data_IF_500487625528
#
_entry.id   IF_500487625528
#
_cell.length_a   1.000
_cell.length_b   1.000
_cell.length_c   1.000
_cell.angle_alpha   90.00
_cell.angle_beta   90.00
_cell.angle_gamma   90.00
#
_symmetry.space_group_name_H-M   'P 1'
#
loop_
_entity.id
_entity.type
_entity.pdbx_description
1 polymer ?
#
# COMPACT_ATOMS: atom_id res chain seq x y z
N UNK A 1 6.55 6.81 20.41
CA UNK A 1 6.99 7.79 19.96
C UNK A 1 5.39 8.62 19.24
N UNK A 2 5.71 10.15 19.79
CA UNK A 2 4.35 10.69 18.82
C UNK A 2 4.77 11.10 17.96
N UNK A 3 3.57 10.77 16.84
CA UNK A 3 3.51 11.16 15.26
C UNK A 3 2.35 12.59 15.56
N UNK A 4 2.93 13.36 14.55
CA UNK A 4 2.49 14.52 14.78
C UNK A 4 1.31 15.08 13.83
N UNK A 5 1.36 14.43 13.47
CA UNK A 5 0.86 14.25 11.70
C UNK A 5 -0.42 14.66 11.86
N UNK A 6 -1.20 13.83 13.25
CA UNK A 6 -2.28 14.30 13.86
C UNK A 6 -3.05 15.74 13.84
N UNK A 7 -2.04 16.98 13.85
CA UNK A 7 -2.49 18.11 13.90
C UNK A 7 -2.61 18.58 12.82
N UNK A 8 -2.39 17.86 11.54
CA UNK A 8 -3.23 18.53 10.41
C UNK A 8 -3.86 17.78 10.07
N UNK A 9 -4.75 16.86 10.55
CA UNK A 9 -6.00 16.11 10.37
C UNK A 9 -7.38 16.05 11.77
N UNK A 10 -7.90 17.51 11.98
CA UNK A 10 -8.38 17.61 13.10
C UNK A 10 -9.44 16.91 12.99
N UNK A 11 -10.24 16.62 11.47
CA UNK A 11 -11.38 16.10 11.83
C UNK A 11 -11.38 14.58 11.95
N UNK A 12 -10.35 13.75 12.28
CA UNK A 12 -10.66 12.43 12.25
C UNK A 12 -9.66 11.63 13.70
N UNK A 13 -10.35 11.96 14.78
CA UNK A 13 -9.50 11.02 15.68
C UNK A 13 -9.08 9.61 15.76
N UNK A 14 -10.24 8.95 14.90
CA UNK A 14 -9.95 7.69 14.84
C UNK A 14 -8.46 7.46 13.76
N UNK A 15 -8.07 8.43 12.87
CA UNK A 15 -6.81 8.30 12.00
C UNK A 15 -5.56 8.80 13.05
N UNK A 16 -5.78 9.35 14.04
CA UNK A 16 -4.80 9.92 14.97
C UNK A 16 -4.61 8.73 15.99
N UNK A 17 -5.28 7.49 15.87
CA UNK A 17 -5.43 6.73 17.03
C UNK A 17 -4.61 5.70 16.46
N UNK A 18 -4.99 5.20 15.30
CA UNK A 18 -4.32 4.51 13.96
C UNK A 18 -3.23 4.85 14.15
N UNK A 19 -2.48 6.15 13.94
CA UNK A 19 -0.84 6.57 13.61
C UNK A 19 -0.66 6.49 15.37
N UNK A 20 -0.98 6.92 16.32
CA UNK A 20 -0.40 7.13 17.65
C UNK A 20 -0.22 5.64 18.09
N UNK A 21 -0.82 4.51 17.86
CA UNK A 21 -1.02 2.91 18.58
C UNK A 21 -0.10 2.32 17.90
N UNK A 22 0.14 2.33 16.62
CA UNK A 22 0.57 1.79 15.43
C UNK A 22 1.91 1.64 14.98
N UNK A 23 2.64 2.46 15.26
CA UNK A 23 4.00 2.92 14.39
C UNK A 23 4.69 1.92 14.20
N UNK A 24 4.60 1.18 14.91
CA UNK A 24 5.62 -0.40 14.49
C UNK A 24 4.89 -0.84 13.62
N UNK A 25 3.71 -1.17 13.75
CA UNK A 25 3.13 -2.10 12.42
C UNK A 25 3.11 -0.98 11.27
N UNK A 26 3.31 0.14 10.96
CA UNK A 26 3.12 1.09 10.24
C UNK A 26 4.49 0.89 9.52
N UNK A 27 5.56 0.75 10.16
CA UNK A 27 6.98 0.52 9.62
C UNK A 27 7.13 -0.68 8.80
N UNK A 28 6.69 -1.72 9.68
CA UNK A 28 6.51 -3.27 9.65
C UNK A 28 5.71 -3.50 8.27
N UNK A 29 5.03 -2.63 7.71
CA UNK A 29 3.59 -2.70 6.93
C UNK A 29 4.96 -1.92 5.33
N UNK A 30 5.31 -0.72 5.76
CA UNK A 30 6.29 0.05 4.93
C UNK A 30 7.43 -1.18 4.49
N UNK A 31 8.34 -1.77 5.32
CA UNK A 31 9.00 -2.58 5.16
C UNK A 31 8.88 -3.58 4.12
N UNK A 32 7.90 -4.49 4.21
CA UNK A 32 7.24 -5.20 3.29
C UNK A 32 6.70 -4.39 1.84
N UNK A 33 6.55 -3.04 1.82
CA UNK A 33 5.93 -2.93 0.61
C UNK A 33 7.44 -2.05 -0.24
N UNK A 34 8.64 -1.92 0.24
CA UNK A 34 9.92 -1.84 -0.05
C UNK A 34 10.29 -2.96 -0.93
N UNK A 35 10.00 -4.11 -0.49
CA UNK A 35 10.53 -5.32 -0.37
C UNK A 35 10.01 -5.95 -2.03
N UNK A 36 9.08 -5.56 -2.52
CA UNK A 36 8.13 -5.71 -3.89
C UNK A 36 9.09 -5.47 -5.12
N UNK A 37 9.31 -6.17 -5.96
CA UNK A 37 10.54 -5.94 -6.40
C UNK A 37 9.62 -4.95 -7.67
N UNK A 38 10.44 -4.11 -8.19
CA UNK A 38 10.19 -3.69 -9.90
C UNK A 38 9.93 -4.20 -11.08
N UNK A 39 8.72 -4.21 -11.15
CA UNK A 39 7.75 -4.95 -12.40
C UNK A 39 6.91 -5.41 -11.44
N UNK A 40 6.32 -5.66 -10.74
CA UNK A 40 5.94 -6.52 -9.63
C UNK A 40 5.15 -6.13 -8.96
N UNK A 41 3.59 -6.47 -8.70
CA UNK A 41 3.01 -5.82 -7.99
C UNK A 41 2.21 -7.21 -6.45
N UNK A 42 1.52 -6.25 -5.60
CA UNK A 42 1.26 -7.04 -4.46
C UNK A 42 0.01 -6.46 -3.69
N UNK A 43 -0.73 -7.28 -3.44
CA UNK A 43 -1.95 -7.30 -2.91
C UNK A 43 -2.40 -6.72 -1.61
N UNK A 44 -2.67 -5.90 -1.39
CA UNK A 44 -3.24 -5.75 0.43
C UNK A 44 -3.28 -6.71 1.39
N UNK A 45 -4.27 -8.01 0.88
CA UNK A 45 -4.16 -9.18 1.62
C UNK A 45 -2.76 -9.73 1.65
N UNK A 46 -1.83 -9.73 0.55
CA UNK A 46 -0.73 -10.13 0.76
C UNK A 46 0.07 -10.02 1.53
N UNK A 47 -0.04 -8.33 1.61
CA UNK A 47 1.01 -7.84 2.58
C UNK A 47 0.51 -7.87 4.30
N UNK A 48 -0.54 -7.95 4.42
CA UNK A 48 -1.41 -8.36 5.47
C UNK A 48 -0.91 -9.79 5.67
N UNK A 49 -0.58 -10.62 5.19
CA UNK A 49 -0.42 -11.90 5.51
C UNK A 49 1.28 -12.01 6.02
N UNK A 50 1.74 -11.11 5.31
CA UNK A 50 3.34 -11.36 5.42
C UNK A 50 3.69 -10.50 6.73
N UNK A 51 2.91 -9.98 7.27
CA UNK A 51 2.94 -9.18 8.76
C UNK A 51 2.02 -10.34 9.53
N UNK A 52 1.46 -11.36 9.32
CA UNK A 52 1.04 -11.96 10.49
C UNK A 52 -0.66 -11.49 10.49
N UNK A 53 -1.02 -10.82 9.94
CA UNK A 53 -2.53 -10.20 10.15
C UNK A 53 -3.61 -10.40 9.05
N UNK A 54 -3.77 -11.45 8.34
CA UNK A 54 -4.25 -12.08 7.04
C UNK A 54 -5.67 -11.75 7.12
N UNK A 55 -6.76 -10.79 8.11
CA UNK A 55 -7.77 -10.29 8.13
C UNK A 55 -7.35 -8.77 7.92
N UNK A 56 -6.61 -8.28 7.62
CA UNK A 56 -6.23 -6.83 8.34
C UNK A 56 -5.93 -5.92 6.78
N UNK A 57 -6.52 -6.76 5.53
CA UNK A 57 -6.00 -5.99 4.24
C UNK A 57 -6.64 -4.29 4.27
N UNK A 58 -7.53 -4.20 5.06
CA UNK A 58 -7.98 -2.86 5.22
C UNK A 58 -7.13 -1.80 5.90
N UNK A 59 -6.59 -2.27 6.69
CA UNK A 59 -5.80 -1.03 7.66
C UNK A 59 -4.73 -1.22 6.43
N UNK A 60 -3.79 -2.59 5.97
CA UNK A 60 -2.94 -1.85 5.37
C UNK A 60 -2.99 -0.82 4.27
N UNK A 61 -4.52 -0.78 3.33
CA UNK A 61 -4.64 0.21 2.45
C UNK A 61 -4.94 1.61 3.26
N UNK A 62 -5.31 1.84 4.21
CA UNK A 62 -5.19 2.94 5.08
C UNK A 62 -3.99 3.58 5.40
N UNK A 63 -3.39 2.59 6.14
CA UNK A 63 -1.86 2.66 6.40
C UNK A 63 -0.79 3.16 5.34
N UNK A 64 -1.14 2.50 3.82
CA UNK A 64 -0.58 3.26 2.65
C UNK A 64 -0.42 4.77 2.34
N UNK A 65 -1.95 5.11 2.80
CA UNK A 65 -2.45 6.33 2.62
C UNK A 65 -1.69 7.17 3.03
N UNK A 66 -1.47 7.08 4.03
CA UNK A 66 -0.20 8.36 5.15
C UNK A 66 1.04 7.68 5.03
N UNK A 67 1.78 7.16 4.04
CA UNK A 67 2.93 6.37 3.78
C UNK A 67 4.19 7.76 3.34
N UNK A 68 3.49 8.65 2.96
CA UNK A 68 4.33 9.85 2.94
C UNK A 68 4.70 10.48 3.65
N UNK A 69 4.03 10.33 5.05
CA UNK A 69 4.64 11.30 6.58
C UNK A 69 5.76 10.07 6.89
N UNK A 70 5.75 9.72 6.30
CA UNK A 70 7.24 7.88 6.50
C UNK A 70 8.63 8.10 5.72
N UNK A 71 7.82 8.55 4.36
CA UNK A 71 9.21 8.49 3.35
C UNK A 71 8.68 8.19 2.11
N UNK A 72 9.72 7.65 1.56
CA UNK A 72 9.02 7.15 0.14
C UNK A 72 9.50 5.76 -0.38
N UNK A 73 8.18 5.34 -0.30
CA UNK A 73 7.84 3.80 -0.58
C UNK A 73 7.03 3.98 -1.49
N UNK A 74 7.58 2.55 -2.35
CA UNK A 74 6.74 2.18 -4.07
C UNK A 74 4.97 1.55 -3.86
N UNK A 75 4.70 2.25 -2.96
CA UNK A 75 2.88 2.14 -2.56
C UNK A 75 2.53 1.86 -4.42
N UNK A 76 2.48 2.17 -5.09
CA UNK A 76 2.17 1.89 -6.31
C UNK A 76 2.20 0.81 -6.85
N UNK A 77 3.27 -0.15 -6.09
CA UNK A 77 3.43 -1.69 -6.64
C UNK A 77 2.30 -2.40 -5.39
N UNK A 78 0.96 -1.65 -5.11
CA UNK A 78 0.29 -2.41 -4.27
C UNK A 78 -0.82 -2.12 -4.81
N UNK A 79 -1.62 -3.09 -4.90
CA UNK A 79 -2.96 -3.40 -5.43
C UNK A 79 -4.23 -4.46 -4.63
N UNK A 80 -5.54 -4.19 -5.26
CA UNK A 80 -6.95 -4.60 -4.36
C UNK A 80 -6.39 -6.07 -4.81
N UNK A 81 -7.11 -7.07 -4.56
CA UNK A 81 -6.58 -8.56 -4.48
C UNK A 81 -7.41 -8.75 -6.13
N UNK A 82 -8.05 -8.20 -7.08
CA UNK A 82 -8.25 -8.79 -8.65
C UNK A 82 -7.29 -7.60 -9.39
N UNK A 83 -6.32 -7.12 -8.74
CA UNK A 83 -5.23 -6.36 -9.49
C UNK A 83 -5.82 -4.59 -9.49
N UNK A 84 -7.35 -4.15 -9.50
CA UNK A 84 -7.68 -2.84 -9.37
C UNK A 84 -6.36 -2.04 -8.80
N UNK A 85 -6.37 -1.16 -9.81
CA UNK A 85 -5.56 0.33 -9.09
C UNK A 85 -6.19 1.23 -7.69
N UNK A 86 -5.44 2.12 -7.13
CA UNK A 86 -6.19 2.62 -6.56
C UNK A 86 -6.88 4.01 -6.96
N UNK A 87 -8.10 3.98 -6.53
CA UNK A 87 -9.19 4.85 -7.50
C UNK A 87 -8.69 6.38 -7.01
N UNK A 88 -8.70 6.84 -8.11
CA UNK A 88 -8.50 8.09 -7.89
C UNK A 88 -6.95 8.82 -8.00
N UNK A 89 -5.72 7.94 -7.91
CA UNK A 89 -4.44 8.07 -7.83
C UNK A 89 -4.10 7.57 -9.54
N UNK A 90 -3.88 8.99 -10.66
CA UNK A 90 -4.16 8.63 -11.99
C UNK A 90 -2.20 8.36 -11.85
N UNK A 91 -1.56 8.32 -11.87
CA UNK A 91 -0.68 8.48 -11.58
C UNK A 91 0.47 6.90 -11.39
N UNK A 92 -0.75 6.20 -10.82
CA UNK A 92 -0.22 4.91 -10.13
C UNK A 92 0.26 4.03 -11.53
N UNK A 93 -0.91 4.24 -12.59
CA UNK A 93 -0.89 3.88 -13.64
C UNK A 93 0.32 3.74 -14.57
N UNK A 94 0.95 5.12 -14.76
CA UNK A 94 2.30 5.17 -15.35
C UNK A 94 3.43 4.96 -14.88
N UNK A 95 3.16 5.00 -13.24
CA UNK A 95 4.30 4.22 -13.14
C UNK A 95 4.81 3.12 -12.78
N UNK A 96 3.48 2.01 -12.80
CA UNK A 96 3.66 0.49 -12.90
C UNK A 96 3.52 0.47 -14.40
N UNK A 97 3.16 0.93 -15.41
CA UNK A 97 3.80 0.72 -16.80
C UNK A 97 5.33 1.14 -17.20
N UNK A 98 5.40 2.07 -16.33
CA UNK A 98 7.08 2.81 -16.61
C UNK A 98 8.34 1.34 -16.11
N UNK A 99 7.61 0.70 -14.90
CA UNK A 99 8.76 -0.74 -14.50
C UNK A 99 8.28 -1.78 -15.49
N UNK A 100 7.34 -2.02 -16.52
CA UNK A 100 7.42 -3.17 -17.26
C UNK A 100 6.12 -3.82 -16.57
N UNK A 101 5.05 -3.35 -15.75
CA UNK A 101 4.21 -4.33 -14.96
C UNK A 101 2.94 -4.27 -16.25
N UNK A 102 2.20 -5.73 -16.43
CA UNK A 102 1.61 -6.55 -17.71
C UNK A 102 0.30 -5.41 -17.10
N UNK A 103 -0.59 -5.44 -18.07
CA UNK A 103 -2.32 -4.65 -17.34
C UNK A 103 -2.93 -6.06 -18.13
N UNK A 104 -4.46 -6.11 -17.98
CA UNK A 104 -5.28 -6.70 -18.19
C UNK A 104 -6.16 -5.96 -19.08
N UNK A 105 -6.34 -4.64 -18.26
CA UNK A 105 -7.33 -3.51 -18.96
C UNK A 105 -7.10 -2.41 -18.92
N UNK A 106 -7.69 -1.26 -18.59
CA UNK A 106 -7.48 -0.02 -18.24
C UNK A 106 -7.05 0.16 -16.58
N UNK A 107 -7.45 -0.65 -16.06
CA UNK A 107 -7.89 -0.51 -14.61
C UNK A 107 -7.35 -1.54 -13.57
N UNK A 108 -6.71 -2.92 -14.01
CA UNK A 108 -6.43 -3.91 -13.74
C UNK A 108 -4.93 -4.11 -14.36
N UNK A 109 -4.25 -4.87 -13.54
CA UNK A 109 -2.86 -5.33 -13.70
C UNK A 109 -3.37 -6.61 -13.63
N UNK A 110 -2.60 -7.28 -14.44
CA UNK A 110 -2.52 -8.98 -15.07
C UNK A 110 -1.86 -9.55 -13.84
N UNK A 111 -2.66 -10.10 -13.06
CA UNK A 111 -2.07 -10.73 -11.70
C UNK A 111 -1.21 -12.31 -12.29
N UNK A 112 -2.19 -12.46 -13.29
CA UNK A 112 -1.02 -13.75 -13.44
C UNK A 112 0.22 -13.71 -13.72
N UNK A 113 0.71 -12.04 -14.83
CA UNK A 113 2.03 -11.94 -15.24
C UNK A 113 2.91 -11.33 -14.56
N UNK A 114 2.18 -10.25 -13.25
CA UNK A 114 2.53 -9.10 -12.61
C UNK A 114 2.98 -9.41 -11.06
N UNK A 115 1.97 -10.60 -10.52
CA UNK A 115 1.78 -10.84 -8.95
C UNK A 115 3.19 -11.02 -8.16
N UNK A 116 3.94 -10.62 -7.43
CA UNK A 116 4.66 -10.93 -6.57
C UNK A 116 4.36 -12.09 -6.05
N UNK A 117 5.07 -13.36 -6.11
CA UNK A 117 4.98 -14.63 -5.70
C UNK A 117 5.54 -15.30 -4.28
N UNK A 118 5.75 -13.58 -3.16
CA UNK A 118 6.34 -13.89 -2.02
C UNK A 118 5.09 -14.20 -1.10
#
# INVERSE_FOLDING_TARGET
MIIFVHFYFPFSVHCYIIIYINEELIYEILSVVEEIPKGKVATYGQIARLIGRDKNARLVGKILSYSEFYGKYPCHRVVNYVGRLAPGWKEQKFLLLDEGVFFKNENHVDMKKSQWDY
#
